data_IF_711399610750
#
_entry.id   IF_711399610750
#
_cell.length_a   1.000
_cell.length_b   1.000
_cell.length_c   1.000
_cell.angle_alpha   90.00
_cell.angle_beta   90.00
_cell.angle_gamma   90.00
#
_symmetry.space_group_name_H-M   'P 1'
#
loop_
_entity.id
_entity.type
_entity.pdbx_description
1 polymer ?
#
# COMPACT_ATOMS: atom_id res chain seq x y z
N UNK A 1 4.64 14.79 -8.96
CA UNK A 1 3.50 16.12 -8.47
C UNK A 1 2.01 14.80 -8.27
N UNK A 2 1.80 14.50 -6.77
CA UNK A 2 0.77 13.41 -6.89
C UNK A 2 -0.74 14.06 -7.31
N UNK A 3 -1.69 13.43 -7.79
CA UNK A 3 -2.74 14.16 -7.98
C UNK A 3 -3.98 14.15 -6.27
N UNK A 4 -4.04 15.82 -6.17
CA UNK A 4 -4.63 15.94 -5.20
C UNK A 4 -6.26 15.36 -4.82
N UNK A 5 -6.51 14.27 -5.40
CA UNK A 5 -7.70 13.89 -5.27
C UNK A 5 -7.75 12.56 -4.13
N UNK A 6 -6.75 12.13 -3.93
CA UNK A 6 -6.28 11.61 -2.79
C UNK A 6 -6.30 11.90 -1.46
N UNK A 7 -6.81 13.04 -1.01
CA UNK A 7 -7.28 13.56 -0.03
C UNK A 7 -7.91 13.42 0.73
N UNK A 8 -9.10 13.21 0.48
CA UNK A 8 -10.82 13.60 1.46
C UNK A 8 -10.76 11.65 1.98
N UNK A 9 -9.49 10.61 1.67
CA UNK A 9 -9.94 9.43 2.11
C UNK A 9 -9.35 9.05 3.57
N UNK A 10 -8.07 9.96 3.58
CA UNK A 10 -7.46 9.94 5.20
C UNK A 10 -8.08 10.52 6.59
N UNK A 11 -8.94 11.65 5.87
CA UNK A 11 -10.13 12.06 7.35
C UNK A 11 -10.90 11.02 8.02
N UNK A 12 -11.23 10.19 7.29
CA UNK A 12 -11.53 8.95 7.59
C UNK A 12 -11.17 8.11 8.58
N UNK A 13 -9.88 8.00 8.45
CA UNK A 13 -8.91 7.00 9.23
C UNK A 13 -8.63 7.03 10.61
N UNK A 14 -9.19 8.40 11.30
CA UNK A 14 -9.61 8.45 13.13
C UNK A 14 -11.43 7.80 13.17
N UNK A 15 -11.87 8.17 12.56
CA UNK A 15 -13.54 7.85 13.14
C UNK A 15 -14.39 6.86 12.21
N UNK A 16 -14.29 5.51 12.25
CA UNK A 16 -14.98 4.66 12.12
C UNK A 16 -15.77 4.21 10.34
N UNK A 17 -14.90 4.76 9.30
CA UNK A 17 -14.85 4.39 7.81
C UNK A 17 -14.83 3.18 7.75
N UNK A 18 -15.58 1.92 7.58
CA UNK A 18 -15.30 0.74 7.12
C UNK A 18 -14.66 0.28 6.26
N UNK A 19 -13.40 0.05 5.46
CA UNK A 19 -13.23 -0.22 4.20
C UNK A 19 -14.07 -0.86 3.40
N UNK A 20 -13.88 -0.85 1.94
CA UNK A 20 -14.60 -2.13 1.56
C UNK A 20 -14.15 -3.21 1.89
N UNK A 21 -15.18 -4.24 1.45
CA UNK A 21 -14.79 -5.84 1.97
C UNK A 21 -14.07 -6.24 1.35
N UNK A 22 -13.18 -6.89 1.15
CA UNK A 22 -12.39 -7.57 0.24
C UNK A 22 -13.12 -8.20 -1.01
N UNK A 23 -12.72 -8.13 -2.27
CA UNK A 23 -13.33 -8.69 -3.26
C UNK A 23 -14.00 -10.05 -3.45
N UNK A 24 -15.24 -10.54 -4.18
CA UNK A 24 -14.68 -11.95 -4.18
C UNK A 24 -13.97 -12.44 -5.20
N UNK A 25 -13.05 -13.16 -5.49
CA UNK A 25 -12.16 -14.09 -6.11
C UNK A 25 -12.32 -14.08 -7.77
N UNK A 26 -14.14 -14.09 -8.30
CA UNK A 26 -13.89 -14.33 -9.44
C UNK A 26 -14.12 -12.31 -10.19
N UNK A 27 -14.64 -11.98 -9.37
CA UNK A 27 -14.67 -10.19 -9.26
C UNK A 27 -13.14 -9.71 -9.53
N UNK A 28 -11.87 -10.20 -8.36
CA UNK A 28 -11.16 -10.09 -8.46
C UNK A 28 -9.92 -10.06 -10.01
N UNK A 29 -10.67 -11.31 -10.33
CA UNK A 29 -10.07 -12.01 -11.62
C UNK A 29 -10.96 -11.09 -12.88
N UNK A 30 -11.80 -10.81 -12.75
CA UNK A 30 -12.51 -9.97 -13.88
C UNK A 30 -11.59 -8.77 -14.05
N UNK A 31 -11.94 -8.10 -13.08
CA UNK A 31 -11.02 -6.71 -12.90
C UNK A 31 -9.36 -6.29 -13.46
N UNK A 32 -8.81 -7.93 -13.02
CA UNK A 32 -7.52 -7.84 -13.35
C UNK A 32 -7.42 -7.93 -14.93
N UNK A 33 -8.35 -8.92 -15.44
CA UNK A 33 -8.70 -9.03 -16.72
C UNK A 33 -9.00 -7.90 -17.73
N UNK A 34 -9.80 -7.05 -16.87
CA UNK A 34 -9.92 -5.43 -17.84
C UNK A 34 -8.65 -4.62 -17.20
N UNK A 35 -7.83 -4.63 -16.38
CA UNK A 35 -6.52 -4.09 -16.26
C UNK A 35 -5.83 -4.65 -17.41
N UNK A 36 -5.74 -5.53 -18.01
CA UNK A 36 -4.72 -6.14 -18.74
C UNK A 36 -5.37 -5.88 -20.29
N UNK A 37 -6.54 -6.20 -20.49
CA UNK A 37 -7.29 -6.31 -21.93
C UNK A 37 -7.74 -4.86 -22.22
N UNK A 38 -8.44 -3.97 -20.72
CA UNK A 38 -9.65 -3.13 -21.56
C UNK A 38 -9.02 -1.89 -22.32
N UNK A 39 -9.44 -1.07 -22.25
CA UNK A 39 -9.32 0.28 -22.61
C UNK A 39 -8.79 1.34 -21.59
N UNK A 40 -8.48 1.78 -21.99
CA UNK A 40 -7.34 3.00 -21.24
C UNK A 40 -8.45 3.79 -19.90
N UNK A 41 -9.69 4.13 -20.08
CA UNK A 41 -10.54 3.94 -19.00
C UNK A 41 -11.44 3.12 -17.96
N UNK A 42 -11.09 2.13 -18.92
CA UNK A 42 -11.92 0.43 -18.14
C UNK A 42 -10.64 0.29 -17.17
N UNK A 43 -8.92 0.23 -17.64
CA UNK A 43 -8.00 0.13 -16.74
C UNK A 43 -8.11 0.93 -15.58
N UNK A 44 -8.52 2.40 -16.14
CA UNK A 44 -8.13 3.38 -14.56
C UNK A 44 -9.28 2.55 -13.76
N UNK A 45 -10.52 2.50 -14.85
CA UNK A 45 -11.70 1.82 -13.33
C UNK A 45 -11.11 0.56 -12.54
N UNK A 46 -11.05 0.15 -13.04
CA UNK A 46 -10.34 -1.46 -12.82
C UNK A 46 -9.04 -1.26 -11.68
N UNK A 47 -8.02 -0.17 -11.90
CA UNK A 47 -6.95 -0.19 -11.00
C UNK A 47 -7.29 0.71 -9.49
N UNK A 48 -8.39 1.72 -9.79
CA UNK A 48 -9.12 1.94 -8.84
C UNK A 48 -9.88 1.64 -7.70
N UNK A 49 -10.82 0.47 -8.27
CA UNK A 49 -11.35 -0.23 -7.63
C UNK A 49 -10.72 -1.34 -7.18
N UNK A 50 -9.52 -2.19 -7.58
CA UNK A 50 -9.09 -2.78 -6.72
C UNK A 50 -7.93 -1.89 -6.07
N UNK A 51 -7.38 -0.82 -6.16
CA UNK A 51 -6.38 -0.40 -4.72
C UNK A 51 -7.68 0.01 -3.52
N UNK A 52 -9.12 0.36 -3.61
CA UNK A 52 -10.22 0.78 -2.66
C UNK A 52 -10.19 -0.21 -1.92
N UNK A 53 -10.64 -1.56 -2.56
CA UNK A 53 -10.54 -2.48 -1.84
C UNK A 53 -9.45 -3.90 -1.28
N UNK A 54 -8.42 -3.13 -1.36
CA UNK A 54 -7.13 -3.41 -1.06
C UNK A 54 -6.49 -2.57 0.31
N UNK A 55 -7.37 -1.32 0.52
CA UNK A 55 -6.49 -0.18 1.52
C UNK A 55 -6.62 -0.92 2.66
N UNK A 56 -7.49 -1.99 3.33
CA UNK A 56 -7.42 -2.60 4.75
C UNK A 56 -6.41 -3.13 4.62
N UNK A 57 -5.74 -4.26 3.90
CA UNK A 57 -4.48 -4.76 3.74
C UNK A 57 -3.10 -4.10 3.85
N UNK A 58 -3.31 -2.47 3.65
CA UNK A 58 -2.20 -1.24 3.30
C UNK A 58 -2.06 -1.34 5.07
N UNK A 59 -3.45 -0.53 5.41
CA UNK A 59 -3.66 -0.41 6.81
C UNK A 59 -3.33 -1.70 7.85
N UNK A 60 -3.25 -2.75 7.97
CA UNK A 60 -3.20 -3.64 8.66
C UNK A 60 -1.44 -3.85 8.32
N UNK A 61 -0.89 -4.02 7.28
CA UNK A 61 0.72 -4.22 7.21
C UNK A 61 1.00 -2.39 7.99
N UNK A 62 0.88 -1.19 7.60
CA UNK A 62 1.28 -0.05 8.04
C UNK A 62 1.46 -0.30 9.32
N UNK A 63 0.51 -1.00 10.15
CA UNK A 63 0.40 -0.99 11.84
C UNK A 63 1.57 -1.96 12.40
N UNK A 64 2.16 -2.33 11.45
CA UNK A 64 2.84 -3.47 12.18
C UNK A 64 4.60 -2.68 12.26
N UNK A 65 4.61 -1.49 11.93
CA UNK A 65 6.09 -0.52 11.60
C UNK A 65 5.60 0.72 12.28
N UNK A 66 4.63 1.05 13.15
CA UNK A 66 3.92 2.35 13.07
C UNK A 66 4.43 2.54 14.83
N UNK A 67 5.78 3.56 14.83
CA UNK A 67 5.76 3.49 16.27
C UNK A 67 5.17 5.04 16.91
N UNK A 68 4.56 5.81 15.59
CA UNK A 68 3.96 7.32 16.79
C UNK A 68 2.97 7.61 15.38
N UNK A 69 1.92 8.28 15.76
CA UNK A 69 0.87 8.64 15.19
C UNK A 69 0.83 9.69 13.83
N UNK A 70 1.95 10.58 13.90
CA UNK A 70 2.25 10.67 12.18
C UNK A 70 3.24 9.98 11.32
N UNK A 71 3.71 9.13 12.02
CA UNK A 71 4.01 8.52 10.95
C UNK A 71 3.37 7.17 10.87
N UNK A 72 2.22 6.49 11.52
CA UNK A 72 1.52 5.95 10.80
C UNK A 72 0.79 6.66 8.89
N UNK A 73 0.45 7.73 9.17
CA UNK A 73 -0.09 8.30 7.62
C UNK A 73 0.94 8.25 6.66
N UNK A 74 2.07 8.44 7.17
CA UNK A 74 3.35 8.83 5.98
C UNK A 74 3.18 6.75 5.51
N UNK A 75 3.66 5.89 6.68
CA UNK A 75 3.84 4.55 6.27
C UNK A 75 2.18 4.20 5.37
N UNK A 76 0.94 4.82 5.51
CA UNK A 76 -0.45 4.26 4.90
C UNK A 76 0.08 5.05 3.38
N UNK A 77 0.78 5.91 3.29
CA UNK A 77 0.69 6.71 2.04
C UNK A 77 1.61 6.20 1.12
N UNK A 78 3.13 5.62 2.15
CA UNK A 78 4.11 4.50 0.82
C UNK A 78 3.85 3.37 0.75
N UNK A 79 2.80 2.30 1.56
CA UNK A 79 2.21 1.67 1.28
C UNK A 79 1.52 1.57 0.33
N UNK A 80 0.51 2.47 0.04
CA UNK A 80 -0.52 2.61 -0.79
C UNK A 80 0.34 2.94 -2.12
N UNK A 81 1.78 3.15 -2.13
CA UNK A 81 2.25 3.74 -3.58
C UNK A 81 2.75 2.21 -3.60
N UNK A 82 3.33 1.06 -2.71
CA UNK A 82 3.93 -0.47 -2.93
C UNK A 82 2.39 -1.17 -3.57
N UNK A 83 1.15 -0.94 -2.90
CA UNK A 83 -0.05 -1.75 -3.36
C UNK A 83 -0.62 -1.23 -4.99
N UNK A 84 -0.41 0.28 -5.35
CA UNK A 84 -0.16 0.32 -6.81
C UNK A 84 0.34 -0.45 -7.91
N UNK A 85 1.68 -0.39 -7.43
CA UNK A 85 3.11 -1.12 -7.90
C UNK A 85 2.40 -2.34 -8.13
N UNK A 86 2.22 -2.93 -6.97
CA UNK A 86 1.70 -4.61 -6.94
C UNK A 86 0.95 -4.81 -8.25
N UNK A 87 -0.45 -3.98 -8.04
CA UNK A 87 -1.28 -4.15 -8.70
C UNK A 87 -0.99 -4.07 -10.38
N UNK A 88 0.07 -3.09 -10.69
CA UNK A 88 0.27 -2.87 -12.12
C UNK A 88 1.37 -4.15 -12.63
N UNK A 89 1.82 -4.81 -11.35
CA UNK A 89 2.80 -5.64 -11.92
C UNK A 89 2.73 -6.96 -11.55
N UNK A 90 0.89 -7.02 -11.28
CA UNK A 90 0.59 -8.60 -10.81
C UNK A 90 0.61 -9.60 -12.02
N UNK A 91 0.73 -10.60 -12.11
CA UNK A 91 0.92 -11.49 -13.14
C UNK A 91 -0.17 -12.83 -12.44
N UNK A 92 -1.56 -13.36 -13.12
CA UNK A 92 -1.89 -13.70 -12.72
C UNK A 92 -1.91 -15.58 -12.93
N UNK A 93 -0.92 -15.57 -14.12
CA UNK A 93 -0.19 -16.91 -14.71
C UNK A 93 0.71 -17.53 -13.39
N UNK A 94 1.08 -17.01 -12.55
CA UNK A 94 2.01 -17.20 -11.51
C UNK A 94 1.52 -17.85 -10.24
N UNK A 95 -0.11 -18.11 -10.52
CA UNK A 95 -0.40 -18.88 -9.24
C UNK A 95 -1.11 -18.21 -7.77
N UNK A 96 -0.34 -17.33 -7.73
CA UNK A 96 -0.43 -16.54 -6.28
C UNK A 96 -1.56 -15.76 -6.70
N UNK A 97 -2.40 -15.57 -4.88
CA UNK A 97 -3.49 -14.55 -4.85
C UNK A 97 -2.99 -12.93 -4.89
N UNK A 98 -3.70 -12.12 -5.25
CA UNK A 98 -3.53 -10.55 -5.30
C UNK A 98 -2.88 -10.46 -4.07
N UNK A 99 -3.75 -10.61 -3.00
CA UNK A 99 -3.24 -10.11 -1.48
C UNK A 99 -1.79 -10.76 -1.29
N UNK A 100 -1.41 -11.98 -1.45
CA UNK A 100 -0.19 -12.32 -0.84
C UNK A 100 0.85 -11.62 -2.04
N UNK A 101 0.60 -10.83 -3.33
CA UNK A 101 1.79 -10.63 -3.67
C UNK A 101 1.96 -9.12 -3.25
N UNK A 102 0.92 -8.59 -3.27
CA UNK A 102 0.94 -7.06 -2.87
C UNK A 102 1.39 -6.89 -1.57
N UNK A 103 0.74 -8.24 -0.21
CA UNK A 103 1.28 -7.66 0.85
C UNK A 103 3.00 -7.91 0.87
N UNK A 104 3.31 -8.60 -0.01
CA UNK A 104 5.17 -8.74 0.06
C UNK A 104 5.64 -6.93 -0.73
N UNK A 105 5.36 -6.92 -1.92
CA UNK A 105 5.08 -5.38 -2.35
C UNK A 105 4.82 -4.41 -1.66
N UNK A 106 4.05 -4.22 -0.25
CA UNK A 106 4.14 -2.81 0.62
C UNK A 106 4.47 -3.01 1.57
N UNK A 107 5.03 -4.28 2.04
CA UNK A 107 6.09 -4.46 3.07
C UNK A 107 7.16 -3.76 2.67
N UNK A 108 7.87 -4.31 1.50
CA UNK A 108 9.08 -3.72 0.47
C UNK A 108 9.22 -1.91 0.13
N UNK A 109 7.79 -1.80 0.06
CA UNK A 109 7.79 -0.35 0.04
C UNK A 109 8.20 0.58 1.53
N UNK A 110 7.64 -0.02 2.68
CA UNK A 110 7.62 0.48 3.61
C UNK A 110 9.06 0.44 4.05
N UNK A 111 9.60 -0.94 3.72
CA UNK A 111 11.19 -1.01 4.54
C UNK A 111 11.85 -0.11 3.67
N UNK A 112 11.37 0.19 2.46
CA UNK A 112 13.11 0.63 1.44
C UNK A 112 12.59 2.46 1.90
N UNK A 113 11.96 2.79 2.71
CA UNK A 113 11.33 4.11 3.37
C UNK A 113 12.66 4.10 4.24
N UNK A 114 11.94 3.15 5.00
CA UNK A 114 12.33 2.95 6.64
C UNK A 114 14.53 3.02 6.44
N UNK A 115 14.76 2.12 5.52
CA UNK A 115 16.42 1.94 4.87
C UNK A 115 16.64 3.54 5.05
N UNK A 116 16.06 4.25 4.11
CA UNK A 116 16.40 5.35 3.63
C UNK A 116 16.37 6.64 4.17
N UNK A 117 15.81 6.33 5.45
CA UNK A 117 15.70 6.83 7.00
C UNK A 117 16.79 7.18 7.07
N UNK A 118 17.44 5.95 7.68
CA UNK A 118 18.76 5.62 8.56
C UNK A 118 20.00 6.32 7.51
N UNK A 119 19.97 6.29 6.62
CA UNK A 119 20.87 7.17 5.54
C UNK A 119 20.91 8.28 5.00
N UNK A 120 20.01 8.91 5.72
CA UNK A 120 19.38 10.39 5.44
C UNK A 120 19.67 11.10 6.80
N UNK A 121 19.35 10.34 8.16
CA UNK A 121 19.31 11.28 9.75
C UNK A 121 20.56 10.55 9.77
N UNK A 122 22.00 11.10 9.90
CA UNK A 122 22.91 10.16 10.88
C UNK A 122 23.32 10.72 12.64
N UNK A 123 22.19 11.96 12.76
CA UNK A 123 22.16 12.22 13.93
C UNK A 123 21.40 11.07 15.07
N UNK A 124 20.72 10.62 14.57
CA UNK A 124 20.14 9.06 15.27
C UNK A 124 20.86 7.63 14.83
N UNK A 125 21.83 7.52 14.24
CA UNK A 125 22.55 6.43 14.38
C UNK A 125 23.41 6.69 15.37
N UNK A 126 24.11 8.23 15.50
CA UNK A 126 25.28 8.20 16.52
C UNK A 126 24.33 7.69 18.19
N UNK A 127 23.57 8.10 18.35
CA UNK A 127 22.90 7.92 19.75
C UNK A 127 23.44 6.70 20.21
N UNK A 128 23.19 5.52 19.38
CA UNK A 128 23.40 4.23 19.88
C UNK A 128 24.75 3.38 19.61
N UNK A 129 25.25 4.75 20.05
CA UNK A 129 26.93 3.81 20.53
C UNK A 129 27.14 3.26 21.41
N UNK A 130 26.32 3.03 22.83
CA UNK A 130 26.13 2.64 23.83
C UNK A 130 25.40 1.37 23.89
N UNK A 131 25.22 0.54 22.94
CA UNK A 131 24.33 -0.24 22.77
C UNK A 131 23.42 -1.19 24.22
N UNK A 132 22.27 -0.63 24.33
CA UNK A 132 21.50 -1.90 24.82
C UNK A 132 20.10 -1.60 24.08
N UNK A 133 19.62 -2.41 23.54
CA UNK A 133 18.50 -3.16 22.98
C UNK A 133 17.09 -2.44 23.60
#
# INVERSE_FOLDING_TARGET
MLPIFFVPLLSGFSSGGSFPKPLAKEKEQQLLLRLRDGTDAEKESAKQTLILHNLRLVAHIAKKYNNAQRESEELISIGIVGLIKAILSYDSEKSIRLATYASRCIENAILSRMRLWFQINPLRAEKNQNGVF
#
